data_IF_386015495672
#
_entry.id   IF_386015495672
#
_cell.length_a   1.000
_cell.length_b   1.000
_cell.length_c   1.000
_cell.angle_alpha   90.00
_cell.angle_beta   90.00
_cell.angle_gamma   90.00
#
_symmetry.space_group_name_H-M   'P 1'
#
loop_
_entity.id
_entity.type
_entity.pdbx_description
1 polymer ?
#
# COMPACT_ATOMS: atom_id res chain seq x y z
N UNK A 1 21.11 19.85 25.59
CA UNK A 1 20.85 18.23 26.36
C UNK A 1 20.90 18.00 25.12
N UNK A 2 21.80 16.82 24.96
CA UNK A 2 22.23 15.94 23.33
C UNK A 2 20.98 15.61 23.50
N UNK A 3 21.26 15.49 21.85
CA UNK A 3 19.99 14.96 20.90
C UNK A 3 20.52 13.41 20.67
N UNK A 4 19.18 12.62 20.40
CA UNK A 4 20.13 10.91 20.20
C UNK A 4 18.61 10.73 19.56
N UNK A 5 19.01 9.46 18.93
CA UNK A 5 18.08 8.70 17.63
C UNK A 5 16.98 7.70 18.54
N UNK A 6 15.63 8.16 18.14
CA UNK A 6 14.91 6.90 18.66
C UNK A 6 14.51 6.13 17.36
N UNK A 7 14.11 4.89 18.00
CA UNK A 7 13.63 3.59 17.16
C UNK A 7 12.45 3.17 17.76
N UNK A 8 11.27 3.17 17.08
CA UNK A 8 10.57 2.41 17.39
C UNK A 8 10.51 0.57 16.54
N UNK A 9 10.32 -0.22 16.23
CA UNK A 9 9.95 -1.53 15.53
C UNK A 9 9.04 -2.21 16.19
N UNK A 10 7.51 -2.21 15.88
CA UNK A 10 6.76 -3.52 16.22
C UNK A 10 7.09 -4.54 15.17
N UNK A 11 6.56 -5.71 15.69
CA UNK A 11 7.00 -7.01 14.65
C UNK A 11 5.55 -7.73 14.90
N UNK A 12 5.56 -8.65 13.47
CA UNK A 12 4.22 -8.94 13.25
C UNK A 12 4.25 -10.11 12.60
N UNK A 13 3.20 -11.02 12.58
CA UNK A 13 2.56 -11.76 11.51
C UNK A 13 2.60 -10.91 10.07
N UNK A 14 2.49 -11.52 9.05
CA UNK A 14 2.47 -11.20 7.82
C UNK A 14 1.51 -10.06 7.56
N UNK A 15 1.79 -8.85 7.30
CA UNK A 15 1.06 -7.37 6.74
C UNK A 15 0.51 -7.78 5.58
N UNK A 16 -0.22 -6.97 5.60
CA UNK A 16 -1.65 -7.23 4.06
C UNK A 16 -0.32 -6.39 3.10
N UNK A 17 0.23 -7.43 2.12
CA UNK A 17 1.17 -6.69 0.75
C UNK A 17 0.43 -5.33 0.38
N UNK A 18 -1.04 -5.20 0.21
CA UNK A 18 -1.11 -3.83 -0.42
C UNK A 18 -1.61 -3.05 0.48
N UNK A 19 -1.05 -3.06 1.51
CA UNK A 19 -1.33 -1.71 2.90
C UNK A 19 -0.07 -1.57 3.61
N UNK A 20 0.96 -2.66 3.12
CA UNK A 20 2.25 -2.51 4.01
C UNK A 20 2.91 -0.82 3.58
N UNK A 21 3.13 -0.30 2.55
CA UNK A 21 3.43 0.96 2.10
C UNK A 21 2.90 2.02 3.03
N UNK A 22 1.47 2.09 2.49
CA UNK A 22 0.78 2.89 3.50
C UNK A 22 0.41 3.14 4.71
N UNK A 23 0.40 2.00 5.61
CA UNK A 23 0.79 1.63 6.92
C UNK A 23 2.02 2.55 6.99
N UNK A 24 3.05 1.99 6.64
CA UNK A 24 4.44 2.56 7.24
C UNK A 24 4.45 3.78 6.71
N UNK A 25 4.26 4.71 5.51
CA UNK A 25 3.84 5.91 5.35
C UNK A 25 2.77 6.74 6.69
N UNK A 26 1.70 6.00 7.19
CA UNK A 26 0.84 6.36 8.37
C UNK A 26 1.69 6.28 9.93
N UNK A 27 2.24 5.44 9.88
CA UNK A 27 3.18 5.11 11.35
C UNK A 27 4.21 6.23 11.24
N UNK A 28 4.73 6.87 10.39
CA UNK A 28 6.01 7.42 10.40
C UNK A 28 4.61 9.00 10.12
N UNK A 29 3.97 9.22 9.46
CA UNK A 29 3.33 10.72 9.53
C UNK A 29 2.31 10.62 11.21
N UNK A 30 2.39 9.44 11.64
CA UNK A 30 1.46 10.05 12.91
C UNK A 30 2.75 9.99 14.20
N UNK A 31 4.04 9.18 14.11
CA UNK A 31 5.01 9.94 14.78
C UNK A 31 5.24 11.30 14.51
N UNK A 32 5.63 11.84 13.24
CA UNK A 32 5.81 13.17 13.56
C UNK A 32 4.77 14.06 13.55
N UNK A 33 3.82 13.80 13.50
CA UNK A 33 2.12 14.44 14.09
C UNK A 33 2.83 14.82 15.73
N UNK A 34 3.09 13.34 16.40
CA UNK A 34 3.16 13.20 17.73
C UNK A 34 4.30 14.22 18.45
N UNK A 35 5.39 13.86 17.55
CA UNK A 35 6.68 14.90 18.13
C UNK A 35 6.82 16.16 18.31
N UNK A 36 5.98 16.84 17.19
CA UNK A 36 5.95 17.99 16.52
C UNK A 36 4.51 18.89 17.75
N UNK A 37 3.74 18.32 17.79
CA UNK A 37 2.44 18.50 19.31
C UNK A 37 3.47 18.59 20.50
N UNK A 38 4.39 17.52 20.90
CA UNK A 38 5.29 17.72 21.86
C UNK A 38 5.98 18.63 21.95
N UNK A 39 6.18 19.40 20.74
CA UNK A 39 7.55 20.47 20.82
C UNK A 39 8.60 19.75 20.88
N UNK A 40 8.98 18.58 20.43
CA UNK A 40 10.49 17.86 20.20
C UNK A 40 10.45 17.96 19.08
N UNK A 41 11.69 18.09 18.65
CA UNK A 41 13.04 18.76 17.84
C UNK A 41 13.40 17.55 17.23
N UNK A 42 13.56 17.06 15.98
CA UNK A 42 14.27 16.23 15.57
C UNK A 42 14.70 16.49 14.23
N UNK A 43 16.07 15.69 13.36
CA UNK A 43 16.69 16.27 12.15
C UNK A 43 16.26 15.35 10.97
N UNK A 44 15.66 14.13 10.90
CA UNK A 44 14.92 13.40 10.28
C UNK A 44 14.49 12.35 10.46
N UNK A 45 13.27 12.00 9.81
CA UNK A 45 12.63 10.83 10.04
C UNK A 45 12.51 9.89 8.84
N UNK A 46 12.68 8.72 9.65
CA UNK A 46 12.62 7.50 8.10
C UNK A 46 11.75 6.19 8.61
N UNK A 47 11.06 6.03 7.77
CA UNK A 47 10.41 4.86 7.63
C UNK A 47 11.06 3.44 7.16
N UNK A 48 10.43 2.30 7.83
CA UNK A 48 11.08 0.71 7.38
C UNK A 48 9.45 0.02 7.26
N UNK A 49 9.21 -0.71 6.79
CA UNK A 49 8.41 -1.06 6.49
C UNK A 49 8.45 -2.78 5.71
N UNK A 50 8.61 -4.51 6.31
CA UNK A 50 9.14 -5.39 5.51
C UNK A 50 7.38 -6.51 5.77
N UNK A 51 7.36 -7.18 5.51
CA UNK A 51 6.27 -8.28 5.65
C UNK A 51 5.98 -8.28 7.25
N UNK A 52 6.83 -8.57 7.93
CA UNK A 52 6.41 -8.86 9.21
C UNK A 52 6.62 -7.31 10.82
N UNK A 53 6.94 -6.48 9.97
CA UNK A 53 7.33 -5.26 10.59
C UNK A 53 7.08 -4.16 10.02
N UNK A 54 6.56 -3.13 11.37
CA UNK A 54 6.78 -1.96 10.88
C UNK A 54 7.60 -0.81 11.97
N UNK A 55 8.43 0.46 11.53
CA UNK A 55 9.41 0.76 12.11
C UNK A 55 9.34 2.35 11.64
N UNK A 56 9.95 2.76 12.61
CA UNK A 56 10.00 4.67 12.37
C UNK A 56 11.87 4.41 13.16
N UNK A 57 12.44 5.54 12.48
CA UNK A 57 13.74 5.70 13.32
C UNK A 57 13.75 7.34 12.48
N UNK A 58 13.85 7.88 14.25
CA UNK A 58 13.96 9.50 14.43
C UNK A 58 15.08 9.64 14.04
N UNK A 59 16.22 10.22 13.54
CA UNK A 59 17.38 10.80 14.27
C UNK A 59 17.60 12.27 14.75
N UNK A 60 18.38 12.48 15.64
CA UNK A 60 18.66 13.68 16.13
C UNK A 60 17.55 14.03 17.01
N UNK A 61 16.45 13.35 17.71
CA UNK A 61 15.47 13.83 18.41
C UNK A 61 15.91 14.44 19.80
N UNK A 62 15.11 15.62 20.22
CA UNK A 62 15.84 16.40 21.16
C UNK A 62 15.09 14.97 22.61
N UNK A 63 16.22 15.21 23.51
CA UNK A 63 16.20 14.95 24.57
C UNK A 63 14.68 14.98 25.66
N UNK A 64 14.26 16.63 25.43
CA UNK A 64 13.43 17.01 26.53
C UNK A 64 12.23 18.14 25.44
N UNK A 65 11.39 18.18 26.38
CA UNK A 65 10.67 19.52 25.57
C UNK A 65 11.48 20.78 26.06
N UNK A 66 11.30 21.76 25.22
CA UNK A 66 11.72 22.98 25.65
C UNK A 66 10.92 23.73 26.81
N UNK A 67 11.82 24.71 28.03
CA UNK A 67 10.98 24.62 28.90
C UNK A 67 9.79 25.22 28.43
N UNK A 68 8.97 25.87 29.11
CA UNK A 68 7.58 26.90 28.94
C UNK A 68 7.27 27.85 29.63
N UNK A 69 7.32 29.20 29.32
CA UNK A 69 6.45 30.24 29.92
C UNK A 69 4.99 30.07 29.79
N UNK A 70 4.12 29.73 31.10
CA UNK A 70 3.17 29.98 31.08
C UNK A 70 2.81 31.01 31.90
N UNK A 71 1.88 32.55 31.40
CA UNK A 71 1.69 33.56 31.77
C UNK A 71 -0.27 33.42 32.57
N UNK A 72 -0.17 33.78 33.52
CA UNK A 72 -1.54 33.59 33.63
C UNK A 72 -1.88 35.26 34.06
N UNK A 73 -3.19 35.59 33.98
CA UNK A 73 -3.59 36.94 34.07
C UNK A 73 -4.96 36.72 35.28
N UNK A 74 -4.60 37.44 36.11
CA UNK A 74 -5.59 37.64 37.37
C UNK A 74 -6.47 38.80 37.34
N UNK A 75 -7.07 39.08 38.21
CA UNK A 75 -7.93 40.14 38.53
C UNK A 75 -7.51 41.73 38.08
N UNK A 76 -7.45 43.11 37.65
CA UNK A 76 -7.51 43.87 37.53
C UNK A 76 -7.04 44.48 39.05
N UNK A 77 -5.71 45.47 38.61
CA UNK A 77 -5.34 45.37 40.35
C UNK A 77 -5.92 46.52 41.41
N UNK A 78 -7.02 47.23 40.50
CA UNK A 78 -7.79 48.14 40.69
C UNK A 78 -8.96 46.85 41.97
N UNK A 79 -9.12 46.05 41.54
CA UNK A 79 -10.18 44.91 42.33
C UNK A 79 -9.43 44.22 43.28
N UNK A 80 -7.45 43.82 42.99
CA UNK A 80 -6.75 43.04 43.79
C UNK A 80 -6.39 43.77 44.96
N UNK A 81 -6.46 45.27 45.51
CA UNK A 81 -6.78 45.67 46.42
C UNK A 81 -7.26 46.73 46.95
N UNK A 82 -7.42 47.16 48.41
CA UNK A 82 -8.45 47.65 48.69
C UNK A 82 -7.78 49.41 48.61
N UNK A 83 -8.71 50.59 49.09
CA UNK A 83 -8.04 52.02 49.07
C UNK A 83 -6.88 51.75 49.93
N UNK A 84 -6.99 50.96 50.91
CA UNK A 84 -5.37 50.93 51.94
C UNK A 84 -4.25 50.74 51.52
N UNK A 85 -4.55 49.29 50.31
CA UNK A 85 -3.60 48.77 49.83
C UNK A 85 -3.27 47.45 50.48
N UNK A 86 -4.72 46.87 51.02
CA UNK A 86 -4.38 45.55 51.44
C UNK A 86 -5.00 44.93 50.59
N UNK A 87 -4.53 43.34 50.35
CA UNK A 87 -4.78 42.52 49.63
C UNK A 87 -6.48 42.08 49.69
N UNK A 88 -7.08 42.19 48.76
CA UNK A 88 -8.59 41.44 48.67
C UNK A 88 -8.55 39.94 48.40
N UNK A 89 -9.97 39.26 48.95
CA UNK A 89 -10.21 37.90 48.40
C UNK A 89 -9.81 37.29 47.37
N UNK A 90 -9.98 38.61 45.95
CA UNK A 90 -9.74 38.29 44.69
C UNK A 90 -7.98 37.61 44.41
N UNK A 91 -7.17 39.39 45.38
CA UNK A 91 -5.82 38.84 44.77
C UNK A 91 -4.99 37.63 45.49
N UNK A 92 -5.69 37.44 47.17
CA UNK A 92 -4.97 35.86 47.75
C UNK A 92 -5.45 34.99 47.16
N UNK A 93 -6.75 34.52 46.11
CA UNK A 93 -7.21 33.37 45.48
C UNK A 93 -6.64 32.96 44.28
N UNK A 94 -6.20 34.54 43.67
CA UNK A 94 -5.16 34.42 42.12
C UNK A 94 -4.03 33.77 42.46
N UNK A 95 -3.13 34.33 43.85
CA UNK A 95 -1.79 33.83 44.56
C UNK A 95 -2.13 32.44 44.87
N UNK A 96 -3.22 31.72 45.74
CA UNK A 96 -3.57 30.93 45.56
C UNK A 96 -3.36 29.66 44.54
N UNK A 97 -4.17 30.05 43.21
CA UNK A 97 -3.94 29.60 42.12
C UNK A 97 -2.47 29.74 41.40
N UNK A 98 -2.28 30.39 41.63
CA UNK A 98 -1.10 30.31 40.96
C UNK A 98 -0.09 29.10 42.09
N UNK A 99 -0.35 29.81 43.50
CA UNK A 99 0.77 28.18 44.15
C UNK A 99 1.90 28.70 44.65
N UNK A 100 1.71 30.60 44.71
CA UNK A 100 2.84 31.10 45.46
C UNK A 100 1.89 32.36 46.17
N UNK A 101 3.13 33.25 46.71
CA UNK A 101 3.00 34.39 47.46
C UNK A 101 2.40 35.32 46.91
N UNK A 102 1.72 36.59 47.31
CA UNK A 102 1.05 37.39 46.67
C UNK A 102 2.32 38.56 46.00
N UNK A 103 3.40 38.38 46.99
CA UNK A 103 4.75 39.03 46.80
C UNK A 103 5.08 38.93 45.18
N UNK A 104 4.96 37.71 44.81
CA UNK A 104 5.87 36.93 43.81
C UNK A 104 5.19 37.87 42.68
N UNK A 105 3.90 38.15 42.28
CA UNK A 105 2.48 38.54 41.27
C UNK A 105 3.54 39.85 40.72
N UNK A 106 3.17 39.67 39.73
CA UNK A 106 3.23 41.13 38.97
C UNK A 106 1.86 41.79 39.10
N UNK A 107 2.11 43.33 39.54
CA UNK A 107 1.06 43.96 39.77
C UNK A 107 1.53 45.37 39.00
N UNK A 108 2.70 45.60 38.04
CA UNK A 108 2.90 46.45 36.81
C UNK A 108 2.41 46.77 35.88
N UNK A 109 0.90 46.20 35.73
CA UNK A 109 -0.17 46.21 34.87
C UNK A 109 -1.35 46.34 35.17
N UNK A 110 -2.25 46.45 34.01
CA UNK A 110 -3.90 47.24 34.68
C UNK A 110 -4.07 45.63 35.38
N UNK A 111 -3.93 44.23 35.23
CA UNK A 111 -3.80 43.06 35.53
C UNK A 111 -3.41 42.53 36.76
N UNK A 112 -3.17 41.55 37.67
CA UNK A 112 -2.14 40.69 38.33
C UNK A 112 -1.75 39.89 37.03
N UNK A 113 -0.57 39.68 36.76
CA UNK A 113 0.08 38.44 36.35
C UNK A 113 0.78 38.05 37.27
N UNK A 114 1.07 36.82 36.71
CA UNK A 114 2.05 35.83 37.21
C UNK A 114 3.07 34.74 36.21
N UNK A 115 3.87 34.87 35.79
CA UNK A 115 4.82 34.08 34.68
C UNK A 115 5.13 32.91 35.51
N UNK A 116 5.21 31.51 34.89
CA UNK A 116 5.77 30.33 35.50
C UNK A 116 6.43 29.78 35.19
N UNK A 117 7.74 29.55 35.02
CA UNK A 117 8.36 28.26 34.06
C UNK A 117 8.00 27.18 34.30
N UNK A 118 7.66 26.51 33.53
CA UNK A 118 6.85 24.95 33.56
C UNK A 118 8.25 24.15 32.33
N UNK A 119 9.27 22.97 33.57
CA UNK A 119 9.86 22.31 33.13
C UNK A 119 9.86 21.62 31.88
N UNK A 120 10.44 21.37 30.43
CA UNK A 120 9.78 20.61 29.70
C UNK A 120 9.80 18.88 30.26
N UNK A 121 9.04 18.08 29.25
CA UNK A 121 9.35 17.17 30.08
C UNK A 121 10.16 16.10 29.19
N UNK A 122 10.90 14.51 29.70
CA UNK A 122 11.87 14.28 28.77
C UNK A 122 11.03 13.36 27.94
N UNK A 123 11.58 13.21 26.59
CA UNK A 123 11.11 12.62 25.68
C UNK A 123 10.88 11.27 26.09
N UNK A 124 11.94 10.25 26.67
CA UNK A 124 11.20 9.24 26.91
C UNK A 124 10.01 8.97 28.02
N UNK A 125 9.47 9.43 27.98
CA UNK A 125 8.35 9.73 29.32
C UNK A 125 7.06 9.76 27.86
N UNK A 126 7.59 10.65 27.17
CA UNK A 126 6.35 11.08 25.64
C UNK A 126 6.17 10.16 24.71
N UNK A 127 7.10 9.18 24.74
CA UNK A 127 7.49 8.46 23.50
C UNK A 127 6.32 7.25 23.25
N UNK A 128 6.16 6.83 24.90
CA UNK A 128 4.86 5.58 24.63
C UNK A 128 3.93 5.99 24.09
N UNK A 129 3.35 6.84 24.88
CA UNK A 129 2.19 7.52 24.35
C UNK A 129 2.26 8.06 22.75
N UNK A 130 2.82 8.34 22.39
CA UNK A 130 2.87 9.05 20.51
C UNK A 130 2.89 7.88 19.73
N UNK A 131 3.70 6.88 20.29
CA UNK A 131 3.42 5.42 19.29
C UNK A 131 2.50 4.71 19.57
N UNK A 132 1.35 4.96 20.69
CA UNK A 132 0.46 4.22 21.19
C UNK A 132 -0.57 5.15 20.05
N UNK A 133 -1.03 6.27 19.67
CA UNK A 133 -1.18 6.90 19.18
C UNK A 133 -1.56 6.45 17.64
N UNK A 134 -0.04 6.72 17.57
CA UNK A 134 0.15 6.78 15.99
C UNK A 134 -0.68 5.24 15.52
N UNK A 135 0.10 4.48 16.04
CA UNK A 135 -0.49 2.67 15.87
C UNK A 135 -2.18 2.60 15.74
N UNK A 136 -2.48 3.22 16.79
CA UNK A 136 -4.60 3.59 16.99
C UNK A 136 -4.83 4.15 15.55
N UNK A 137 -4.25 5.07 15.29
CA UNK A 137 -4.59 5.83 13.60
C UNK A 137 -4.54 5.30 12.48
N UNK A 138 -3.90 4.08 12.78
CA UNK A 138 -3.06 3.55 11.43
C UNK A 138 -4.97 3.04 10.23
N UNK A 139 -4.47 3.40 9.29
CA UNK A 139 -5.72 3.05 8.14
C UNK A 139 -5.94 1.19 7.64
N UNK A 140 -6.29 0.69 9.26
CA UNK A 140 -6.46 -0.39 8.76
C UNK A 140 -8.52 -0.83 9.12
N UNK A 141 -8.71 -1.19 7.70
CA UNK A 141 -9.95 -1.08 7.26
C UNK A 141 -10.95 -2.05 8.67
N UNK A 142 -9.92 -3.69 8.69
CA UNK A 142 -10.58 -4.54 9.78
C UNK A 142 -9.57 -4.85 10.28
N UNK A 143 -9.50 -5.09 12.20
CA UNK A 143 -8.65 -5.32 13.19
C UNK A 143 -9.00 -7.09 13.15
N UNK A 144 -8.34 -7.38 13.89
CA UNK A 144 -8.54 -8.58 14.71
C UNK A 144 -7.80 -8.82 15.76
N UNK A 145 -8.61 -9.83 16.35
CA UNK A 145 -7.96 -10.08 18.05
C UNK A 145 -7.20 -11.59 17.79
N UNK A 146 -6.33 -11.64 18.60
CA UNK A 146 -5.86 -13.14 18.63
C UNK A 146 -5.58 -13.78 20.00
N UNK A 147 -5.17 -15.01 20.16
CA UNK A 147 -5.28 -15.52 21.17
C UNK A 147 -6.62 -15.45 22.23
N UNK A 148 -6.25 -15.50 23.76
CA UNK A 148 -7.27 -15.10 24.85
C UNK A 148 -6.82 -13.23 24.78
N UNK A 149 -6.30 -13.04 23.85
CA UNK A 149 -6.14 -11.14 24.48
C UNK A 149 -7.47 -10.47 23.77
N UNK A 150 -7.18 -8.71 24.46
CA UNK A 150 -7.78 -7.90 24.26
C UNK A 150 -7.93 -7.11 22.78
N UNK A 151 -6.78 -6.70 22.90
CA UNK A 151 -5.58 -6.19 21.68
C UNK A 151 -6.04 -6.47 20.24
N UNK A 152 -6.47 -5.34 19.71
CA UNK A 152 -6.78 -5.54 17.94
C UNK A 152 -5.68 -5.16 17.30
N UNK A 153 -5.27 -5.86 16.27
CA UNK A 153 -4.23 -5.49 15.11
C UNK A 153 -4.69 -5.70 14.17
N UNK A 154 -4.05 -5.17 12.65
CA UNK A 154 -4.07 -6.46 11.37
C UNK A 154 -4.01 -7.48 11.46
N UNK A 155 -2.35 -7.30 12.32
CA UNK A 155 -2.51 -8.97 12.14
C UNK A 155 -1.85 -8.94 14.04
N UNK A 156 -1.44 -10.48 14.17
CA UNK A 156 -0.72 -10.76 15.23
C UNK A 156 0.29 -9.85 15.81
N UNK A 157 0.75 -9.10 16.53
CA UNK A 157 1.94 -8.67 17.37
C UNK A 157 2.76 -9.63 18.03
N UNK A 158 4.25 -9.74 17.48
CA UNK A 158 4.92 -10.84 18.24
C UNK A 158 6.30 -10.35 18.64
N UNK A 159 6.73 -8.98 18.61
CA UNK A 159 7.43 -8.59 19.28
C UNK A 159 7.57 -6.71 19.11
N UNK A 160 8.14 -5.69 19.96
CA UNK A 160 8.33 -4.49 20.07
C UNK A 160 9.75 -3.96 20.59
N UNK A 161 10.64 -3.23 19.64
CA UNK A 161 11.47 -2.61 19.69
C UNK A 161 11.28 -1.19 19.88
N UNK A 162 11.64 -0.84 20.77
CA UNK A 162 11.60 1.09 21.31
C UNK A 162 13.20 1.40 22.36
N UNK A 163 13.67 1.91 21.54
CA UNK A 163 15.21 2.64 22.11
C UNK A 163 15.35 4.28 21.38
N UNK A 164 15.58 5.00 22.66
CA UNK A 164 16.56 6.09 22.90
C UNK A 164 17.61 6.11 23.10
N UNK A 165 18.60 6.33 21.88
CA UNK A 165 20.17 6.10 22.18
C UNK A 165 19.93 4.87 22.82
N UNK A 166 20.91 4.03 23.33
CA UNK A 166 21.21 3.10 23.99
C UNK A 166 20.23 2.45 25.40
N UNK A 167 19.47 3.09 25.48
CA UNK A 167 18.07 3.28 26.69
C UNK A 167 17.13 2.67 25.96
N UNK A 168 16.35 1.30 26.54
CA UNK A 168 15.41 0.68 26.09
C UNK A 168 14.10 1.63 26.97
N UNK A 169 13.22 1.79 25.67
CA UNK A 169 12.13 2.82 26.76
C UNK A 169 11.13 1.60 27.45
N UNK A 170 11.41 1.38 29.07
CA UNK A 170 10.23 0.66 29.20
C UNK A 170 8.64 1.08 29.23
N UNK A 171 7.82 0.11 28.33
CA UNK A 171 6.83 0.31 27.83
C UNK A 171 6.00 -1.18 27.59
N UNK A 172 4.81 -1.05 27.38
CA UNK A 172 3.54 -2.09 26.78
C UNK A 172 3.09 -1.94 25.59
N UNK A 173 2.98 -2.50 24.59
CA UNK A 173 2.08 -2.09 23.58
C UNK A 173 1.42 -3.20 23.05
N UNK A 174 0.06 -2.89 22.59
CA UNK A 174 -0.34 -3.91 21.85
C UNK A 174 0.15 -5.77 22.49
N UNK A 175 0.22 -5.75 23.98
CA UNK A 175 0.56 -6.87 24.51
C UNK A 175 1.93 -7.43 24.31
N UNK A 176 2.93 -5.97 23.99
CA UNK A 176 4.50 -6.31 24.15
C UNK A 176 4.90 -5.55 24.63
N UNK A 177 6.17 -5.97 25.69
CA UNK A 177 6.69 -5.72 26.33
C UNK A 177 8.04 -4.69 25.08
N UNK A 178 8.22 -3.62 25.12
CA UNK A 178 9.66 -2.89 24.65
C UNK A 178 10.97 -3.74 25.21
N UNK A 179 11.83 -3.69 24.14
CA UNK A 179 12.70 -4.42 24.40
C UNK A 179 14.23 -3.71 23.30
N UNK A 180 15.09 -4.34 22.91
CA UNK A 180 15.94 -4.20 21.55
C UNK A 180 16.32 -5.34 21.30
N UNK A 181 15.39 -6.22 21.25
CA UNK A 181 15.46 -7.63 20.50
C UNK A 181 14.20 -7.88 19.07
N UNK A 182 15.14 -7.94 17.95
CA UNK A 182 14.17 -7.75 16.61
C UNK A 182 14.86 -9.47 15.95
N UNK A 183 13.64 -9.14 15.21
CA UNK A 183 14.02 -11.61 14.54
C UNK A 183 14.04 -11.14 12.72
N UNK A 184 15.52 -12.17 12.72
CA UNK A 184 15.69 -12.39 11.52
C UNK A 184 15.34 -12.62 10.47
N UNK A 185 15.93 -13.00 9.34
CA UNK A 185 14.42 -13.74 8.11
C UNK A 185 14.48 -15.17 8.58
N UNK A 186 13.35 -15.80 8.18
CA UNK A 186 12.18 -16.94 8.92
C UNK A 186 13.17 -18.19 8.50
N UNK A 187 14.04 -17.96 6.97
CA UNK A 187 14.38 -18.95 6.57
C UNK A 187 15.97 -19.49 6.53
N UNK A 188 16.84 -18.26 6.65
CA UNK A 188 18.47 -17.42 6.63
C UNK A 188 18.87 -17.47 7.76
N UNK A 189 17.36 -16.67 8.79
CA UNK A 189 18.08 -16.33 9.79
C UNK A 189 17.19 -16.53 10.66
N UNK A 190 16.03 -17.63 11.11
CA UNK A 190 15.53 -17.46 12.15
C UNK A 190 15.94 -17.75 13.50
N UNK A 191 16.67 -16.47 13.90
CA UNK A 191 17.13 -16.03 15.17
C UNK A 191 17.10 -14.65 15.67
N UNK A 192 16.66 -14.42 17.02
CA UNK A 192 16.93 -12.87 17.58
C UNK A 192 18.16 -12.15 17.10
N UNK A 193 17.47 -11.20 16.56
CA UNK A 193 18.04 -9.90 16.25
C UNK A 193 18.51 -9.10 17.35
N UNK A 194 19.68 -9.03 18.05
CA UNK A 194 20.30 -7.46 19.09
C UNK A 194 20.18 -6.36 17.73
N UNK A 195 19.39 -5.36 18.43
CA UNK A 195 19.83 -4.04 17.66
C UNK A 195 20.60 -3.61 18.42
N UNK A 196 21.61 -3.09 17.87
CA UNK A 196 22.86 -2.43 18.56
C UNK A 196 22.47 -1.04 19.56
N UNK A 197 22.03 -0.33 18.13
CA UNK A 197 21.65 0.84 18.18
C UNK A 197 20.69 1.73 17.47
N UNK A 198 19.84 2.54 17.80
CA UNK A 198 18.83 3.09 16.27
C UNK A 198 19.84 3.46 15.18
N UNK A 199 20.80 3.84 15.21
CA UNK A 199 21.19 4.06 13.84
C UNK A 199 22.03 2.45 12.92
N UNK A 200 22.25 1.55 13.90
CA UNK A 200 22.52 0.28 13.23
C UNK A 200 21.83 -0.48 12.59
N UNK A 201 20.03 0.08 12.98
CA UNK A 201 18.89 -0.97 12.88
C UNK A 201 18.92 -1.60 11.66
N UNK A 202 19.34 -1.11 10.30
CA UNK A 202 18.78 -1.70 8.71
C UNK A 202 19.97 -2.74 8.67
N UNK A 203 21.11 -2.42 9.40
CA UNK A 203 22.62 -3.23 8.60
C UNK A 203 22.28 -4.47 9.95
N UNK A 204 22.22 -4.23 11.11
CA UNK A 204 21.47 -5.16 12.02
C UNK A 204 20.49 -6.17 11.45
N UNK A 205 19.56 -6.17 10.78
CA UNK A 205 18.48 -6.69 9.70
C UNK A 205 19.66 -7.39 8.70
N UNK A 206 19.66 -6.63 8.10
CA UNK A 206 20.36 -7.17 6.78
C UNK A 206 21.78 -7.92 7.11
N UNK A 207 22.37 -8.43 8.20
CA UNK A 207 23.18 -9.39 8.61
C UNK A 207 22.45 -10.38 8.79
N UNK A 208 20.97 -10.33 9.27
CA UNK A 208 20.04 -11.35 9.01
C UNK A 208 19.32 -11.37 7.95
N UNK A 209 19.44 -11.41 6.96
CA UNK A 209 19.03 -11.48 5.73
C UNK A 209 17.03 -10.61 5.75
N UNK A 210 17.64 -9.17 6.29
CA UNK A 210 15.79 -8.64 5.98
C UNK A 210 16.47 -7.18 5.29
N UNK A 211 16.18 -6.57 4.44
CA UNK A 211 16.31 -5.71 3.82
C UNK A 211 15.38 -4.98 4.29
N UNK A 212 14.74 -4.32 5.42
CA UNK A 212 14.24 -3.31 6.43
C UNK A 212 13.32 -2.18 5.40
N UNK A 213 14.30 -1.64 4.62
CA UNK A 213 13.47 -0.51 4.28
C UNK A 213 12.98 -0.86 2.52
N UNK A 214 11.43 -0.27 2.83
CA UNK A 214 10.51 -0.90 1.63
C UNK A 214 11.61 -0.02 0.57
N UNK A 215 11.90 0.94 0.07
CA UNK A 215 12.22 1.97 -1.18
C UNK A 215 13.46 1.28 -1.59
N UNK A 216 14.16 0.55 -0.61
CA UNK A 216 15.36 0.60 -0.60
C UNK A 216 15.26 -1.33 -1.87
N UNK A 217 14.50 -2.29 -0.75
CA UNK A 217 14.17 -3.37 -1.47
C UNK A 217 13.43 -3.23 -3.00
N UNK A 218 12.32 -2.20 -2.89
CA UNK A 218 11.49 -1.90 -4.39
C UNK A 218 12.43 -1.97 -5.65
N UNK A 219 13.28 -0.80 -5.20
CA UNK A 219 14.52 -0.58 -6.13
C UNK A 219 15.15 -1.89 -6.78
N UNK A 220 15.32 -2.70 -5.77
CA UNK A 220 16.42 -3.85 -5.78
C UNK A 220 15.56 -4.83 -7.02
N UNK A 221 14.56 -5.13 -7.06
CA UNK A 221 13.89 -5.75 -7.32
C UNK A 221 13.71 -5.49 -8.85
N UNK A 222 13.17 -3.82 -9.02
CA UNK A 222 13.12 -3.36 -10.32
C UNK A 222 14.29 -3.71 -11.01
N UNK A 223 15.41 -3.30 -10.49
CA UNK A 223 16.84 -3.56 -10.84
C UNK A 223 17.10 -4.39 -11.62
N UNK A 224 16.95 -5.81 -10.55
CA UNK A 224 17.26 -7.32 -10.97
C UNK A 224 15.89 -7.58 -12.32
N UNK A 225 15.06 -7.02 -11.95
CA UNK A 225 13.83 -7.54 -12.85
C UNK A 225 14.28 -6.96 -14.14
N UNK A 226 14.98 -5.84 -14.35
CA UNK A 226 15.05 -5.21 -15.47
C UNK A 226 16.76 -5.97 -16.72
N UNK A 227 17.15 -6.24 -15.76
CA UNK A 227 18.88 -7.37 -15.60
C UNK A 227 18.43 -8.52 -16.49
N UNK A 228 17.29 -9.25 -15.82
CA UNK A 228 16.94 -10.28 -15.97
C UNK A 228 16.20 -10.41 -17.16
N UNK A 229 15.21 -9.53 -17.50
CA UNK A 229 14.56 -9.71 -18.67
C UNK A 229 15.15 -8.88 -19.94
N UNK A 230 16.50 -8.07 -19.92
CA UNK A 230 17.26 -7.61 -20.88
C UNK A 230 18.31 -8.88 -21.19
N UNK A 231 19.04 -9.73 -19.74
CA UNK A 231 19.71 -11.28 -20.33
C UNK A 231 18.70 -12.27 -21.32
N UNK A 232 17.29 -11.76 -21.42
CA UNK A 232 16.11 -12.69 -22.05
C UNK A 232 15.96 -11.82 -23.60
N UNK A 233 16.84 -10.84 -23.80
CA UNK A 233 16.72 -10.26 -25.10
C UNK A 233 14.50 -9.49 -24.99
N UNK A 234 14.38 -9.39 -24.21
CA UNK A 234 12.94 -8.86 -23.59
C UNK A 234 13.11 -7.29 -22.79
N UNK A 235 12.07 -6.86 -22.30
CA UNK A 235 11.46 -6.34 -21.53
C UNK A 235 10.59 -6.64 -20.29
N UNK A 236 10.84 -6.06 -19.24
CA UNK A 236 9.08 -6.70 -18.18
C UNK A 236 8.61 -6.07 -18.30
N UNK A 237 6.88 -5.89 -18.16
CA UNK A 237 5.71 -5.21 -17.47
C UNK A 237 5.87 -5.32 -15.94
N UNK A 238 6.29 -4.08 -15.26
CA UNK A 238 6.29 -3.74 -14.27
C UNK A 238 5.44 -2.29 -13.65
N UNK A 239 4.33 -2.73 -13.72
CA UNK A 239 2.73 -2.25 -12.93
C UNK A 239 3.52 -1.75 -11.65
N UNK A 240 3.71 -0.55 -11.59
CA UNK A 240 4.21 0.31 -9.76
C UNK A 240 3.07 -0.45 -8.75
N UNK A 241 1.59 -0.11 -8.90
CA UNK A 241 1.30 -1.17 -7.64
C UNK A 241 1.63 -2.59 -8.02
N UNK A 242 1.81 -3.17 -8.60
CA UNK A 242 2.47 -4.81 -8.37
C UNK A 242 3.87 -4.95 -7.88
N UNK A 243 4.85 -3.78 -8.58
CA UNK A 243 6.15 -4.09 -7.97
C UNK A 243 5.77 -3.79 -6.18
N UNK A 244 5.44 -2.99 -6.03
CA UNK A 244 4.94 -2.17 -4.30
C UNK A 244 4.21 -3.74 -4.02
N UNK A 245 3.10 -4.19 -4.43
CA UNK A 245 3.10 -5.40 -3.79
C UNK A 245 3.84 -6.27 -3.58
N UNK A 246 4.86 -6.84 -5.10
CA UNK A 246 5.72 -7.92 -4.33
C UNK A 246 6.84 -7.65 -3.68
N UNK A 247 7.44 -5.90 -3.58
CA UNK A 247 8.11 -5.55 -2.25
C UNK A 247 7.72 -5.86 -1.02
N UNK A 248 6.24 -5.98 -0.87
CA UNK A 248 6.01 -5.96 0.77
C UNK A 248 5.93 -7.42 0.52
N UNK A 249 5.91 -8.78 -0.30
CA UNK A 249 5.98 -9.84 0.01
C UNK A 249 7.30 -10.92 0.35
N UNK A 250 8.44 -9.83 0.48
CA UNK A 250 9.70 -10.57 0.48
C UNK A 250 10.70 -9.50 1.32
N UNK A 251 11.30 -9.99 1.90
CA UNK A 251 12.69 -9.40 2.85
C UNK A 251 13.77 -9.87 2.82
N UNK A 252 14.09 -10.88 1.48
CA UNK A 252 15.47 -11.14 0.82
C UNK A 252 14.80 -11.26 -0.82
N UNK A 253 14.88 -10.65 -1.34
CA UNK A 253 14.02 -10.75 -2.97
C UNK A 253 14.79 -11.37 -3.61
N UNK A 254 15.23 -12.41 -4.38
CA UNK A 254 15.53 -13.20 -5.34
C UNK A 254 14.66 -13.54 -6.40
N UNK A 255 14.97 -12.23 -7.58
CA UNK A 255 14.02 -12.36 -8.59
C UNK A 255 14.58 -13.91 -9.60
N UNK A 256 14.04 -14.84 -9.93
CA UNK A 256 14.06 -16.07 -11.26
C UNK A 256 13.36 -15.90 -12.37
N UNK A 257 14.13 -16.48 -13.04
CA UNK A 257 13.41 -16.38 -14.92
C UNK A 257 12.54 -18.02 -15.09
N UNK A 258 11.51 -17.85 -14.75
CA UNK A 258 10.30 -18.75 -15.71
C UNK A 258 10.19 -18.83 -16.80
N UNK A 259 9.73 -20.31 -17.27
CA UNK A 259 9.35 -19.90 -18.62
C UNK A 259 7.66 -21.14 -18.28
N UNK A 260 6.93 -20.83 -19.80
CA UNK A 260 5.74 -21.43 -19.80
C UNK A 260 5.99 -22.39 -21.40
N UNK A 261 5.05 -23.24 -21.91
CA UNK A 261 5.08 -23.55 -22.82
C UNK A 261 4.63 -22.58 -24.16
N UNK A 262 5.52 -22.69 -25.12
CA UNK A 262 4.63 -21.42 -26.14
C UNK A 262 3.46 -22.03 -27.13
N UNK A 263 3.06 -22.53 -26.79
CA UNK A 263 1.48 -23.16 -27.25
C UNK A 263 0.35 -22.21 -26.88
N UNK A 264 0.52 -21.66 -25.68
CA UNK A 264 -0.20 -20.98 -25.15
C UNK A 264 -0.05 -19.33 -25.24
N UNK A 265 0.95 -18.85 -26.01
CA UNK A 265 1.06 -17.68 -27.21
C UNK A 265 -0.30 -17.62 -27.95
N UNK A 266 -0.81 -18.59 -28.73
CA UNK A 266 -2.27 -18.91 -29.28
C UNK A 266 -3.07 -17.72 -28.12
N UNK A 267 -3.20 -17.76 -27.44
CA UNK A 267 -4.12 -16.99 -26.25
C UNK A 267 -3.56 -15.58 -25.94
N UNK A 268 -5.04 -14.50 -26.30
CA UNK A 268 -4.68 -13.49 -26.24
C UNK A 268 -3.88 -13.06 -25.23
N UNK A 269 -2.62 -12.18 -25.72
CA UNK A 269 -1.50 -11.94 -24.36
C UNK A 269 -1.85 -11.15 -23.19
N UNK A 270 -3.33 -10.62 -23.11
CA UNK A 270 -3.81 -9.66 -22.34
C UNK A 270 -4.22 -11.15 -21.20
N UNK A 271 -4.91 -12.17 -21.65
CA UNK A 271 -5.56 -12.80 -20.58
C UNK A 271 -4.49 -13.37 -19.88
N UNK A 272 -3.35 -13.97 -20.57
CA UNK A 272 -2.04 -14.57 -20.27
C UNK A 272 -1.37 -13.81 -19.24
N UNK A 273 -1.19 -12.39 -19.46
CA UNK A 273 -0.48 -11.27 -18.39
C UNK A 273 -1.47 -11.29 -17.18
N UNK A 274 -2.80 -10.94 -17.14
CA UNK A 274 -3.91 -10.44 -16.07
C UNK A 274 -3.68 -12.14 -15.20
N UNK A 275 -3.43 -13.12 -15.86
CA UNK A 275 -3.36 -14.60 -15.18
C UNK A 275 -1.84 -14.64 -14.07
N UNK A 276 -1.14 -13.84 -14.63
CA UNK A 276 0.38 -14.02 -14.65
C UNK A 276 0.36 -13.02 -13.22
N UNK A 277 0.02 -12.07 -13.37
CA UNK A 277 0.24 -10.49 -12.45
C UNK A 277 -0.72 -10.81 -11.54
N UNK A 278 -2.02 -10.64 -11.88
CA UNK A 278 -3.16 -10.95 -10.74
C UNK A 278 -3.12 -12.20 -9.72
N UNK A 279 -3.23 -12.86 -10.14
CA UNK A 279 -3.24 -13.97 -9.70
C UNK A 279 -1.72 -14.88 -8.66
N UNK A 280 -0.57 -14.41 -9.42
CA UNK A 280 0.62 -15.25 -9.31
C UNK A 280 1.87 -14.17 -8.72
N UNK A 281 1.82 -12.79 -9.22
CA UNK A 281 2.15 -11.49 -8.54
C UNK A 281 3.67 -11.90 -9.47
N UNK A 282 3.60 -11.90 -10.99
CA UNK A 282 4.66 -12.15 -11.96
C UNK A 282 5.10 -11.09 -12.30
N UNK A 283 6.16 -11.03 -13.49
CA UNK A 283 6.54 -9.97 -14.18
C UNK A 283 6.33 -10.94 -15.58
N UNK A 284 5.58 -10.24 -16.49
CA UNK A 284 5.63 -10.92 -17.75
C UNK A 284 6.90 -10.18 -18.78
N UNK A 285 7.28 -10.89 -19.55
CA UNK A 285 8.55 -10.33 -20.56
C UNK A 285 7.39 -10.06 -22.15
N UNK A 286 7.93 -9.13 -22.62
CA UNK A 286 7.73 -8.86 -23.88
C UNK A 286 8.91 -8.46 -25.17
N UNK A 287 8.49 -8.91 -25.93
CA UNK A 287 9.83 -8.44 -26.92
C UNK A 287 9.71 -7.24 -27.12
N UNK A 288 10.84 -7.07 -28.47
CA UNK A 288 11.35 -6.04 -28.74
C UNK A 288 10.17 -5.33 -29.62
N UNK A 289 8.82 -5.76 -30.05
CA UNK A 289 7.57 -5.83 -30.94
C UNK A 289 6.25 -5.44 -29.62
N UNK A 290 6.55 -6.03 -28.70
CA UNK A 290 5.63 -5.69 -27.69
C UNK A 290 4.97 -6.95 -27.27
N UNK A 291 5.38 -8.40 -28.05
CA UNK A 291 4.76 -9.37 -27.70
C UNK A 291 5.54 -10.19 -26.77
N UNK A 292 4.29 -10.76 -26.02
CA UNK A 292 4.76 -11.91 -24.91
C UNK A 292 5.31 -12.65 -24.92
N UNK A 293 6.40 -12.78 -24.59
CA UNK A 293 7.92 -14.08 -24.44
C UNK A 293 7.10 -14.74 -23.66
N UNK A 294 7.68 -16.45 -23.85
CA UNK A 294 7.02 -17.41 -23.08
C UNK A 294 7.93 -17.66 -21.83
N UNK A 295 8.18 -16.64 -21.43
CA UNK A 295 8.54 -16.31 -19.95
C UNK A 295 8.26 -15.51 -18.83
N UNK A 296 8.54 -15.46 -18.15
CA UNK A 296 8.13 -14.82 -16.58
C UNK A 296 8.95 -14.64 -15.81
N UNK A 297 9.46 -13.54 -14.68
CA UNK A 297 10.24 -13.41 -13.12
C UNK A 297 9.09 -13.33 -12.48
N UNK A 298 9.27 -14.52 -11.33
CA UNK A 298 8.90 -14.64 -9.88
C UNK A 298 10.05 -13.76 -9.13
N UNK A 299 9.61 -13.58 -7.99
CA UNK A 299 10.35 -13.05 -6.82
C UNK A 299 10.49 -14.04 -5.54
N UNK A 300 11.25 -14.71 -5.44
CA UNK A 300 11.57 -15.33 -4.23
C UNK A 300 11.87 -14.82 -3.13
N UNK A 301 11.32 -15.07 -2.11
CA UNK A 301 11.91 -14.46 -0.91
C UNK A 301 12.88 -14.92 0.29
N UNK A 302 13.54 -15.87 -0.47
CA UNK A 302 14.69 -16.84 -0.23
C UNK A 302 16.24 -16.84 -1.13
N UNK A 303 17.30 -17.13 -0.63
CA UNK A 303 18.13 -17.36 -1.69
C UNK A 303 18.53 -19.25 -1.23
N UNK A 304 17.58 -19.73 -2.27
CA UNK A 304 18.24 -21.38 -2.16
C UNK A 304 18.84 -21.81 -2.59
N UNK A 305 19.65 -22.96 -1.99
CA UNK A 305 20.42 -23.85 -2.61
C UNK A 305 20.03 -24.54 -3.79
N UNK A 306 19.14 -24.76 -4.45
CA UNK A 306 18.76 -24.87 -5.35
C UNK A 306 17.48 -24.36 -5.97
N UNK A 307 17.80 -23.06 -7.14
CA UNK A 307 16.75 -22.49 -7.30
C UNK A 307 16.33 -23.06 -8.88
N UNK A 308 16.43 -23.97 -8.94
CA UNK A 308 15.81 -24.64 -10.36
C UNK A 308 14.44 -25.54 -9.60
N UNK A 309 14.42 -26.31 -8.38
CA UNK A 309 13.19 -26.15 -7.30
C UNK A 309 12.59 -25.11 -6.98
N UNK A 310 12.15 -24.16 -7.10
CA UNK A 310 11.54 -22.65 -7.36
C UNK A 310 10.69 -22.88 -8.56
N UNK A 311 12.31 -22.57 -9.70
CA UNK A 311 11.70 -22.18 -10.99
C UNK A 311 10.61 -23.56 -11.31
N UNK A 312 10.91 -24.70 -11.33
CA UNK A 312 9.88 -26.00 -11.74
C UNK A 312 8.84 -25.36 -11.14
N UNK A 313 8.91 -25.28 -9.52
CA UNK A 313 7.71 -25.13 -8.79
C UNK A 313 6.20 -23.94 -9.38
N UNK A 314 7.17 -22.83 -9.83
CA UNK A 314 6.59 -21.77 -10.11
C UNK A 314 5.75 -22.24 -11.77
N UNK A 315 6.70 -22.36 -12.15
CA UNK A 315 6.06 -23.53 -13.94
C UNK A 315 4.88 -24.59 -13.41
N UNK A 316 5.20 -25.26 -12.54
CA UNK A 316 3.64 -26.04 -12.22
C UNK A 316 2.61 -25.48 -11.68
N UNK A 317 2.78 -24.16 -11.25
CA UNK A 317 1.76 -23.51 -10.73
C UNK A 317 0.99 -23.03 -11.80
N UNK A 318 1.73 -22.16 -12.59
CA UNK A 318 0.98 -21.27 -13.76
C UNK A 318 0.51 -21.94 -14.71
N UNK A 319 1.11 -23.36 -14.85
CA UNK A 319 0.23 -24.11 -16.30
C UNK A 319 -1.16 -24.51 -16.31
N UNK A 320 -1.68 -24.75 -15.45
CA UNK A 320 -3.18 -24.98 -14.93
C UNK A 320 -3.88 -23.83 -15.70
N UNK A 321 -2.96 -22.33 -14.81
CA UNK A 321 -3.95 -21.54 -15.40
C UNK A 321 -3.90 -21.21 -16.27
N UNK A 322 -2.80 -20.77 -16.89
CA UNK A 322 -2.35 -20.82 -19.11
C UNK A 322 -3.61 -22.17 -19.52
N UNK A 323 -3.75 -23.20 -19.26
CA UNK A 323 -4.32 -24.10 -19.93
C UNK A 323 -6.06 -23.68 -20.07
N UNK A 324 -6.40 -23.66 -18.68
CA UNK A 324 -7.63 -23.03 -18.19
C UNK A 324 -7.89 -21.72 -19.46
N UNK A 325 -7.10 -20.94 -19.68
CA UNK A 325 -7.47 -19.40 -20.41
C UNK A 325 -7.25 -20.34 -22.01
N UNK A 326 -6.58 -21.06 -22.13
CA UNK A 326 -6.44 -21.73 -23.54
C UNK A 326 -7.58 -22.49 -23.91
N UNK A 327 -8.27 -23.77 -22.76
CA UNK A 327 -9.38 -24.13 -22.93
C UNK A 327 -10.25 -23.17 -23.23
N UNK A 328 -10.44 -22.03 -22.53
CA UNK A 328 -12.16 -21.24 -22.59
C UNK A 328 -11.65 -20.41 -24.19
N UNK A 329 -10.73 -19.39 -24.69
CA UNK A 329 -10.22 -19.07 -25.82
C UNK A 329 -11.13 -20.29 -26.73
N UNK A 330 -10.14 -21.37 -26.96
CA UNK A 330 -11.00 -22.46 -28.05
C UNK A 330 -12.33 -22.68 -27.77
N UNK A 331 -12.79 -23.14 -26.62
CA UNK A 331 -14.45 -23.31 -26.36
C UNK A 331 -15.18 -21.97 -26.85
N UNK A 332 -14.55 -21.09 -26.64
CA UNK A 332 -15.29 -19.70 -27.26
C UNK A 332 -15.69 -19.63 -28.61
N UNK A 333 -14.31 -19.98 -29.31
CA UNK A 333 -14.04 -20.05 -31.08
C UNK A 333 -15.29 -20.86 -31.75
N UNK A 334 -15.80 -21.99 -30.63
CA UNK A 334 -16.67 -22.74 -31.49
C UNK A 334 -18.10 -22.45 -32.03
N UNK A 335 -18.12 -21.41 -31.84
CA UNK A 335 -19.29 -20.25 -32.04
C UNK A 335 -19.26 -19.02 -31.84
N UNK A 336 -20.03 -18.41 -33.58
CA UNK A 336 -19.18 -17.54 -33.94
C UNK A 336 -20.04 -15.84 -32.93
N UNK A 337 -18.97 -15.20 -32.53
CA UNK A 337 -19.62 -13.84 -31.79
C UNK A 337 -20.95 -13.65 -31.83
N UNK A 338 -21.59 -13.37 -33.01
CA UNK A 338 -22.91 -12.86 -33.12
C UNK A 338 -23.69 -14.19 -32.37
N UNK A 339 -23.76 -14.98 -32.18
CA UNK A 339 -24.89 -15.74 -31.54
C UNK A 339 -24.95 -15.65 -30.19
N UNK A 340 -23.94 -14.95 -29.50
CA UNK A 340 -24.00 -14.91 -27.85
C UNK A 340 -24.82 -13.70 -27.63
N UNK A 341 -25.48 -12.63 -28.70
CA UNK A 341 -26.42 -11.84 -28.52
C UNK A 341 -27.44 -12.76 -27.86
N UNK A 342 -28.17 -14.37 -28.59
CA UNK A 342 -28.91 -14.70 -27.47
C UNK A 342 -28.93 -15.18 -25.99
N UNK A 343 -27.76 -14.98 -25.92
CA UNK A 343 -27.77 -15.08 -24.36
C UNK A 343 -27.90 -13.73 -24.04
N UNK A 344 -27.78 -12.58 -24.30
CA UNK A 344 -27.73 -11.35 -23.97
C UNK A 344 -29.13 -10.70 -23.93
N UNK A 345 -30.16 -11.55 -24.83
CA UNK A 345 -31.57 -10.94 -24.61
C UNK A 345 -31.83 -11.13 -23.38
N UNK A 346 -31.30 -12.32 -22.71
CA UNK A 346 -31.83 -12.24 -21.43
C UNK A 346 -30.90 -12.05 -20.27
N UNK A 347 -30.16 -11.07 -20.01
CA UNK A 347 -29.58 -10.45 -19.45
C UNK A 347 -30.38 -9.18 -19.31
N UNK A 348 -30.28 -8.77 -18.34
CA UNK A 348 -31.00 -7.41 -18.20
C UNK A 348 -30.15 -6.16 -18.19
N UNK A 349 -30.05 -5.35 -19.16
CA UNK A 349 -29.64 -4.28 -18.69
C UNK A 349 -30.10 -3.10 -17.98
N UNK A 350 -31.31 -2.67 -17.55
CA UNK A 350 -32.11 -1.68 -17.01
C UNK A 350 -33.74 -2.06 -17.10
N UNK A 351 -34.25 -2.07 -16.24
CA UNK A 351 -35.89 -2.60 -16.22
C UNK A 351 -36.43 -1.80 -17.58
N UNK A 352 -36.61 -0.82 -17.48
CA UNK A 352 -37.51 0.13 -18.71
C UNK A 352 -36.39 0.52 -19.90
N UNK A 353 -35.37 -0.20 -19.84
CA UNK A 353 -34.79 -0.12 -21.22
C UNK A 353 -34.41 -1.36 -21.88
N UNK A 354 -34.69 -2.59 -21.47
CA UNK A 354 -34.83 -3.88 -21.80
C UNK A 354 -33.60 -4.73 -21.29
N UNK A 355 -32.78 -5.30 -22.08
CA UNK A 355 -32.02 -6.39 -22.30
C UNK A 355 -30.26 -5.94 -22.51
N UNK A 356 -29.47 -6.36 -21.83
CA UNK A 356 -28.16 -5.72 -22.53
C UNK A 356 -27.98 -5.81 -24.66
N UNK A 357 -29.22 -7.01 -25.15
CA UNK A 357 -29.50 -6.93 -26.16
C UNK A 357 -29.84 -5.96 -26.88
N UNK A 358 -30.89 -5.34 -26.35
CA UNK A 358 -31.48 -4.27 -26.98
C UNK A 358 -30.76 -2.91 -26.68
N UNK A 359 -29.70 -2.85 -25.63
CA UNK A 359 -28.58 -1.95 -25.83
C UNK A 359 -28.09 -2.33 -27.00
N UNK A 360 -27.44 -2.89 -27.42
CA UNK A 360 -26.61 -3.67 -28.69
C UNK A 360 -27.29 -3.22 -30.09
N UNK A 361 -28.76 -3.22 -29.92
CA UNK A 361 -29.63 -2.73 -31.34
C UNK A 361 -29.73 -1.33 -31.23
N UNK A 362 -29.80 -0.68 -30.03
CA UNK A 362 -29.63 0.79 -29.92
C UNK A 362 -28.41 1.37 -30.24
N UNK A 363 -27.34 0.54 -30.24
CA UNK A 363 -25.76 1.13 -29.87
C UNK A 363 -25.84 1.05 -31.89
N UNK A 364 -25.97 -0.18 -32.33
CA UNK A 364 -25.77 -0.54 -33.90
C UNK A 364 -26.35 0.88 -34.73
N UNK A 365 -27.59 1.17 -34.29
CA UNK A 365 -28.54 1.86 -35.35
C UNK A 365 -28.06 3.18 -34.66
N UNK A 366 -27.34 3.52 -34.09
CA UNK A 366 -26.70 5.01 -33.20
C UNK A 366 -25.35 5.09 -34.12
N UNK A 367 -24.88 4.12 -33.85
CA UNK A 367 -23.68 4.04 -34.91
C UNK A 367 -23.40 4.30 -36.38
N UNK A 368 -24.52 3.96 -36.72
CA UNK A 368 -25.12 3.83 -38.26
C UNK A 368 -25.16 5.27 -38.99
N UNK A 369 -26.32 5.45 -37.87
CA UNK A 369 -26.48 7.28 -38.35
C UNK A 369 -25.57 8.44 -38.15
N UNK A 370 -24.71 7.63 -36.72
CA UNK A 370 -23.59 9.15 -36.82
C UNK A 370 -22.52 8.68 -37.81
N UNK A 371 -21.86 7.42 -38.65
CA UNK A 371 -20.81 7.69 -39.10
C UNK A 371 -21.66 8.14 -40.83
N UNK A 372 -22.91 7.61 -41.47
CA UNK A 372 -23.65 8.34 -42.25
C UNK A 372 -22.95 9.95 -42.61
N UNK A 373 -23.21 10.57 -40.88
CA UNK A 373 -23.13 12.29 -41.24
C UNK A 373 -22.19 12.60 -41.13
N UNK A 374 -21.14 11.86 -40.75
CA UNK A 374 -19.32 12.19 -40.79
C UNK A 374 -18.89 11.78 -42.02
N UNK A 375 -19.47 10.65 -42.92
CA UNK A 375 -18.92 10.30 -43.62
C UNK A 375 -18.14 8.57 -44.43
N UNK A 376 -18.27 8.08 -42.75
CA UNK A 376 -18.22 6.72 -42.29
C UNK A 376 -18.80 5.43 -43.15
N UNK A 377 -18.33 4.52 -42.90
CA UNK A 377 -18.80 3.29 -43.32
C UNK A 377 -20.41 2.89 -42.32
N UNK A 378 -21.62 3.55 -42.48
CA UNK A 378 -22.50 3.06 -41.74
C UNK A 378 -22.80 1.31 -41.57
N UNK A 379 -22.36 1.01 -42.92
CA UNK A 379 -22.36 -1.00 -42.37
C UNK A 379 -21.93 -1.45 -41.62
N UNK A 380 -20.34 -1.16 -41.75
CA UNK A 380 -19.54 -1.40 -40.58
C UNK A 380 -19.75 -1.18 -39.37
N UNK A 381 -20.18 -0.02 -38.75
CA UNK A 381 -20.52 1.08 -37.81
C UNK A 381 -21.52 -0.06 -37.09
N UNK A 382 -22.58 0.19 -37.44
CA UNK A 382 -23.59 -1.08 -37.42
C UNK A 382 -23.44 -2.44 -36.98
N UNK A 383 -22.93 -3.02 -37.57
CA UNK A 383 -22.21 -4.29 -37.30
C UNK A 383 -21.39 -4.17 -35.93
N UNK A 384 -20.57 -3.39 -35.91
CA UNK A 384 -19.34 -3.22 -34.77
C UNK A 384 -20.74 -3.13 -33.67
N UNK A 385 -21.39 -1.87 -33.44
CA UNK A 385 -22.41 -2.09 -32.56
C UNK A 385 -23.21 -3.30 -32.21
N UNK A 386 -23.42 -3.70 -32.75
CA UNK A 386 -24.23 -5.14 -33.13
C UNK A 386 -23.84 -6.23 -31.66
N UNK A 387 -22.42 -6.29 -32.20
CA UNK A 387 -21.37 -7.19 -31.66
C UNK A 387 -20.70 -6.47 -30.49
N UNK A 388 -21.41 -5.13 -30.09
CA UNK A 388 -20.15 -4.48 -28.82
C UNK A 388 -19.92 -4.97 -27.54
N UNK A 389 -21.45 -6.21 -27.51
CA UNK A 389 -21.26 -6.86 -26.30
C UNK A 389 -21.88 -8.37 -25.94
N UNK A 390 -21.18 -8.86 -27.23
CA UNK A 390 -21.33 -10.18 -27.49
C UNK A 390 -20.52 -10.58 -26.60
N UNK A 391 -18.91 -10.26 -26.10
CA UNK A 391 -18.06 -11.16 -25.87
C UNK A 391 -18.47 -11.18 -24.48
N UNK A 392 -19.43 -10.47 -23.71
CA UNK A 392 -20.20 -10.29 -22.26
C UNK A 392 -20.64 -11.93 -21.71
N UNK A 393 -20.50 -12.86 -22.83
CA UNK A 393 -21.80 -13.74 -22.63
C UNK A 393 -20.48 -14.96 -23.09
N UNK A 394 -19.54 -14.42 -23.05
CA UNK A 394 -17.88 -15.39 -23.49
C UNK A 394 -17.65 -16.48 -22.24
N UNK A 395 -16.84 -17.33 -22.52
CA UNK A 395 -16.23 -17.86 -20.97
C UNK A 395 -15.07 -17.14 -20.96
N UNK A 396 -14.37 -16.52 -21.77
CA UNK A 396 -13.14 -15.93 -21.65
C UNK A 396 -13.55 -14.91 -20.55
N UNK A 397 -14.64 -14.11 -21.02
CA UNK A 397 -15.06 -12.66 -20.14
C UNK A 397 -15.56 -13.38 -19.17
N UNK A 398 -16.69 -14.14 -18.94
CA UNK A 398 -16.73 -14.82 -17.20
C UNK A 398 -16.00 -15.14 -16.32
N UNK A 399 -14.56 -15.83 -17.08
CA UNK A 399 -13.95 -16.08 -16.01
C UNK A 399 -12.41 -14.67 -16.00
N UNK A 400 -12.25 -14.19 -16.85
CA UNK A 400 -11.64 -12.77 -17.02
C UNK A 400 -12.47 -11.57 -17.55
N UNK A 401 -12.71 -10.98 -16.17
CA UNK A 401 -14.17 -9.63 -16.57
C UNK A 401 -13.00 -8.57 -17.61
N UNK A 402 -11.94 -8.18 -17.06
CA UNK A 402 -11.21 -7.37 -17.85
C UNK A 402 -10.92 -7.57 -19.07
N UNK A 403 -11.28 -8.74 -19.55
CA UNK A 403 -10.65 -8.83 -21.09
C UNK A 403 -12.19 -8.76 -21.62
N UNK A 404 -13.10 -8.28 -21.38
CA UNK A 404 -14.25 -6.92 -21.82
C UNK A 404 -14.00 -6.50 -22.85
N UNK A 405 -14.38 -6.44 -24.51
CA UNK A 405 -13.67 -5.98 -25.94
C UNK A 405 -12.66 -6.49 -26.22
N UNK A 406 -11.95 -7.00 -25.33
CA UNK A 406 -10.34 -7.57 -25.87
C UNK A 406 -11.18 -8.75 -26.67
N UNK A 407 -11.57 -9.64 -25.72
CA UNK A 407 -11.96 -11.09 -26.34
C UNK A 407 -12.67 -10.89 -27.66
N UNK A 408 -13.80 -10.23 -27.28
CA UNK A 408 -14.60 -9.61 -28.82
C UNK A 408 -13.25 -8.58 -29.88
N UNK A 409 -12.43 -8.47 -30.01
CA UNK A 409 -11.63 -7.80 -30.78
C UNK A 409 -10.69 -9.20 -31.55
N UNK A 410 -10.11 -10.16 -30.41
CA UNK A 410 -9.49 -11.75 -30.62
C UNK A 410 -11.00 -12.56 -31.30
N UNK A 411 -11.83 -12.47 -31.54
CA UNK A 411 -12.99 -13.45 -31.69
C UNK A 411 -13.85 -12.52 -33.04
N UNK A 412 -13.63 -11.49 -33.07
CA UNK A 412 -14.16 -10.97 -34.45
C UNK A 412 -13.71 -11.28 -35.76
N UNK A 413 -12.11 -11.20 -35.98
CA UNK A 413 -11.27 -11.34 -37.16
C UNK A 413 -11.58 -13.22 -37.14
N UNK A 414 -11.79 -13.80 -36.67
CA UNK A 414 -11.97 -15.32 -36.81
C UNK A 414 -13.11 -15.70 -36.87
N UNK A 415 -14.12 -14.68 -36.87
CA UNK A 415 -15.81 -14.96 -37.68
C UNK A 415 -15.39 -14.14 -38.53
N UNK A 416 -14.60 -13.89 -39.20
CA UNK A 416 -14.36 -13.23 -40.56
C UNK A 416 -15.05 -11.30 -40.99
N UNK A 417 -15.26 -10.64 -39.62
CA UNK A 417 -15.05 -9.52 -39.27
C UNK A 417 -14.15 -8.36 -39.64
N UNK A 418 -14.24 -7.56 -40.51
CA UNK A 418 -13.29 -6.62 -40.64
C UNK A 418 -12.62 -6.20 -39.66
N UNK A 419 -11.35 -5.61 -40.26
CA UNK A 419 -10.37 -5.49 -38.66
C UNK A 419 -10.97 -3.91 -38.08
N UNK A 420 -11.54 -3.02 -38.43
CA UNK A 420 -11.70 -1.61 -38.17
C UNK A 420 -13.28 -1.97 -36.88
N UNK A 421 -13.99 -3.11 -37.51
CA UNK A 421 -14.90 -3.78 -36.74
C UNK A 421 -14.40 -4.39 -35.36
N UNK A 422 -13.37 -5.33 -35.57
CA UNK A 422 -12.72 -5.91 -34.48
C UNK A 422 -11.76 -4.96 -33.54
N UNK A 423 -11.35 -3.83 -33.93
CA UNK A 423 -10.68 -2.76 -33.18
C UNK A 423 -11.88 -1.90 -32.84
N UNK A 424 -12.92 -1.53 -33.19
CA UNK A 424 -14.35 -1.14 -32.57
C UNK A 424 -14.65 -1.80 -31.66
N UNK A 425 -14.60 -2.81 -31.21
CA UNK A 425 -15.10 -3.99 -29.96
C UNK A 425 -14.13 -3.77 -29.01
N UNK A 426 -12.82 -3.53 -29.27
CA UNK A 426 -12.08 -2.79 -28.15
C UNK A 426 -11.72 -1.54 -27.87
N UNK A 427 -12.16 -0.52 -28.53
CA UNK A 427 -12.06 0.73 -28.36
C UNK A 427 -12.85 1.30 -27.25
N UNK A 428 -14.18 0.65 -27.31
CA UNK A 428 -15.91 1.24 -26.98
C UNK A 428 -15.10 1.39 -25.79
N UNK A 429 -14.18 0.33 -24.67
CA UNK A 429 -13.80 1.01 -23.82
C UNK A 429 -12.86 1.76 -23.15
N UNK A 430 -12.40 2.13 -24.41
CA UNK A 430 -11.42 3.21 -23.52
C UNK A 430 -11.93 5.16 -23.62
N UNK A 431 -11.29 5.49 -22.62
CA UNK A 431 -10.12 4.86 -21.67
C UNK A 431 -10.33 3.96 -20.64
N UNK A 432 -9.70 3.14 -20.95
CA UNK A 432 -9.84 2.09 -19.48
C UNK A 432 -9.06 2.63 -17.88
N UNK A 433 -9.90 2.91 -16.94
CA UNK A 433 -9.51 3.74 -15.95
C UNK A 433 -9.58 4.82 -16.42
N UNK A 434 -9.93 5.77 -14.85
CA UNK A 434 -9.09 6.84 -14.69
C UNK A 434 -8.38 7.28 -13.63
#
# INVERSE_FOLDING_TARGET
>A
MNAQDFLVELGTEELPPKALKSLGEAFLGGIEKGLKAAGLDYANARMYAAPRRLAVLVSGLAAQQPDRTVNLDGPPVQAAFDKDGNPTQAALGFAKKCGVDLALVDKSGPKLKFSQSIAGQPAVSLLPGIVETSLNDLPIPKRMRWAARKEEFVRPTQWLVMLFGDQVIDCTLLAQKAGRVSRGHRFHANREVRISSPASYAEDLRSAYVIADFAERRELINTRVAELAAAQQGSAIVPPALLDEVSALVEWPVPLVCSFEERFLAVPQEALITTMQDNQKYFCLLDGNGKLLPRFITVANIESKDPAQIVSGNEKVVRPRLTDAEFFFKQDQRQPLEKRNERLANVVFQAQLGSVFNKAERVSALAAFIAERIGGDATRAARAGILSKCDLASEMVGEFPEMQGIAGYYYAPHDGQAEDVALALNEQYMPRGA
#
